data_IF_084071601111
#
_entry.id   IF_084071601111
#
_cell.length_a   1.000
_cell.length_b   1.000
_cell.length_c   1.000
_cell.angle_alpha   90.00
_cell.angle_beta   90.00
_cell.angle_gamma   90.00
#
_symmetry.space_group_name_H-M   'P 1'
#
loop_
_entity.id
_entity.type
_entity.pdbx_description
1 polymer ?
#
# COMPACT_ATOMS: atom_id res chain seq x y z
N UNK A 1 -0.20 -1.00 -1.81
CA UNK A 1 -0.17 0.13 -0.17
C UNK A 1 -1.27 0.44 0.93
N UNK A 2 -1.47 0.12 1.58
CA UNK A 2 -2.87 0.67 2.25
C UNK A 2 -1.99 1.39 3.57
N UNK A 3 -2.86 2.18 3.69
CA UNK A 3 -3.27 3.25 5.19
C UNK A 3 -3.62 2.55 6.33
N UNK A 4 -3.13 2.05 7.32
CA UNK A 4 -3.31 1.30 8.31
C UNK A 4 -4.60 2.15 8.94
N UNK A 5 -4.81 3.19 9.12
CA UNK A 5 -6.01 4.42 9.73
C UNK A 5 -6.72 4.61 8.60
N UNK A 6 -7.25 3.90 7.36
CA UNK A 6 -8.44 3.61 6.40
C UNK A 6 -9.03 2.53 6.57
N UNK A 7 -9.74 2.99 7.60
CA UNK A 7 -10.90 1.53 8.16
C UNK A 7 -11.85 1.12 6.51
N UNK A 8 -12.52 2.45 6.21
CA UNK A 8 -13.24 2.33 4.96
C UNK A 8 -12.56 1.43 3.61
N UNK A 9 -11.44 1.70 3.30
CA UNK A 9 -10.32 0.63 2.01
C UNK A 9 -10.14 -0.46 2.57
N UNK A 10 -9.49 -0.81 3.93
CA UNK A 10 -9.19 -1.81 4.41
C UNK A 10 -10.25 -2.75 5.01
N UNK A 11 -11.59 -2.60 4.99
CA UNK A 11 -12.77 -3.55 4.92
C UNK A 11 -12.76 -4.50 4.02
N UNK A 12 -12.31 -4.17 3.12
CA UNK A 12 -12.28 -4.97 1.72
C UNK A 12 -10.82 -6.19 1.39
N UNK A 13 -9.63 -5.98 2.27
CA UNK A 13 -8.36 -6.30 1.89
C UNK A 13 -8.89 -7.62 2.22
N UNK A 14 -9.48 -8.46 3.21
CA UNK A 14 -9.62 -9.82 3.04
C UNK A 14 -9.99 -10.54 2.31
N UNK A 15 -10.94 -10.01 1.30
CA UNK A 15 -12.13 -10.30 0.47
C UNK A 15 -11.02 -10.44 -0.45
N UNK A 16 -10.09 -9.32 -1.36
CA UNK A 16 -9.04 -9.24 -2.11
C UNK A 16 -8.04 -10.06 -1.90
N UNK A 17 -7.48 -10.34 -0.76
CA UNK A 17 -6.42 -11.60 -0.70
C UNK A 17 -6.86 -13.04 -1.31
N UNK A 18 -8.46 -13.07 -0.69
CA UNK A 18 -8.80 -14.80 -1.03
C UNK A 18 -9.12 -14.90 -2.06
N UNK A 19 -9.41 -13.74 -3.04
CA UNK A 19 -9.71 -13.72 -4.59
C UNK A 19 -7.94 -13.55 -5.55
N UNK A 20 -7.39 -13.14 -4.47
CA UNK A 20 -5.71 -13.37 -5.22
C UNK A 20 -5.28 -14.48 -5.14
N UNK A 21 -5.57 -15.26 -3.49
CA UNK A 21 -4.79 -16.46 -3.56
C UNK A 21 -5.61 -17.36 -4.54
N UNK A 22 -6.89 -17.47 -4.52
CA UNK A 22 -7.55 -18.16 -5.49
C UNK A 22 -7.69 -18.77 -6.45
N UNK A 23 -6.99 -17.19 -7.51
CA UNK A 23 -6.51 -16.87 -9.08
C UNK A 23 -5.16 -17.68 -8.84
N UNK A 24 -4.16 -17.98 -8.00
CA UNK A 24 -2.77 -18.45 -7.82
C UNK A 24 -2.11 -16.77 -8.40
N UNK A 25 -2.65 -15.83 -8.05
CA UNK A 25 -1.67 -14.47 -8.34
C UNK A 25 -0.51 -14.47 -7.31
N UNK A 26 0.64 -13.74 -7.69
CA UNK A 26 1.79 -13.05 -6.94
C UNK A 26 0.91 -11.83 -6.58
N UNK A 27 1.41 -11.65 -5.50
CA UNK A 27 1.14 -10.46 -4.78
C UNK A 27 2.06 -10.29 -3.49
N UNK A 28 1.74 -8.92 -3.15
CA UNK A 28 2.27 -8.76 -1.75
C UNK A 28 1.53 -7.35 -1.49
N UNK A 29 0.80 -7.16 -0.01
CA UNK A 29 0.20 -6.44 0.57
C UNK A 29 0.95 -6.04 1.52
N UNK A 30 1.43 -4.55 1.65
CA UNK A 30 1.57 -3.55 2.87
C UNK A 30 1.07 -3.01 3.71
N UNK A 31 0.51 -2.89 4.07
CA UNK A 31 0.01 -2.01 5.69
C UNK A 31 1.04 -0.75 6.55
N UNK A 32 0.68 0.11 6.36
CA UNK A 32 1.91 1.42 7.14
C UNK A 32 0.85 1.95 8.16
N UNK A 33 1.14 1.21 9.19
CA UNK A 33 0.61 1.45 10.69
C UNK A 33 0.38 3.25 10.72
N UNK A 34 -0.32 3.98 11.41
CA UNK A 34 -0.15 5.07 11.61
C UNK A 34 -0.76 6.45 10.33
N UNK A 35 -0.67 5.53 9.38
CA UNK A 35 -1.13 5.85 8.20
C UNK A 35 -2.29 6.73 7.91
N UNK A 36 -2.91 8.01 7.05
CA UNK A 36 -3.97 7.94 6.76
C UNK A 36 -4.34 7.65 5.26
N UNK A 37 -5.19 7.08 4.75
CA UNK A 37 -5.99 7.60 3.62
C UNK A 37 -4.85 8.61 2.67
N UNK A 38 -4.19 8.87 1.12
CA UNK A 38 -3.69 9.60 0.84
C UNK A 38 -2.19 9.97 1.74
N UNK A 39 -1.63 9.12 2.05
CA UNK A 39 -0.27 9.49 2.86
C UNK A 39 0.58 9.76 2.16
N UNK A 40 0.85 9.42 0.40
CA UNK A 40 2.30 9.53 -0.39
C UNK A 40 1.73 10.77 -1.20
N UNK A 41 0.66 11.31 -0.70
CA UNK A 41 0.35 12.81 -1.57
C UNK A 41 1.21 13.70 -0.61
N UNK A 42 2.40 14.33 -1.42
CA UNK A 42 3.51 15.76 -0.27
C UNK A 42 2.52 16.98 -0.14
N UNK A 43 1.92 17.01 -0.86
CA UNK A 43 0.83 18.59 -1.31
C UNK A 43 -0.07 18.60 -0.24
N UNK A 44 -0.23 17.61 0.67
CA UNK A 44 -1.79 17.62 1.72
C UNK A 44 -0.76 17.50 3.11
N UNK A 45 -0.07 18.59 3.68
CA UNK A 45 0.19 18.66 5.09
C UNK A 45 -0.85 17.91 6.55
N UNK A 46 -2.26 17.52 6.03
CA UNK A 46 -2.86 16.84 6.86
C UNK A 46 -3.00 15.37 6.76
N UNK A 47 -2.54 14.71 5.10
CA UNK A 47 -2.18 13.37 5.17
C UNK A 47 -1.04 12.65 4.92
N UNK A 48 0.15 13.74 4.40
CA UNK A 48 1.45 13.01 4.05
C UNK A 48 2.05 12.40 5.20
N UNK A 49 2.55 11.49 4.98
CA UNK A 49 3.15 10.67 6.01
C UNK A 49 4.63 10.05 5.08
N UNK A 50 5.60 11.36 5.89
CA UNK A 50 6.93 11.07 4.80
C UNK A 50 7.70 9.34 5.43
N UNK A 51 7.54 8.72 6.63
CA UNK A 51 7.79 7.50 6.53
C UNK A 51 7.18 6.42 5.70
N UNK A 52 6.12 6.54 5.86
CA UNK A 52 5.39 5.91 4.84
C UNK A 52 5.25 5.67 3.86
N UNK A 53 5.00 7.07 3.27
CA UNK A 53 5.74 7.47 1.68
C UNK A 53 6.97 7.15 1.16
N UNK A 54 7.67 7.04 1.76
CA UNK A 54 9.59 6.43 1.48
C UNK A 54 9.32 5.11 1.68
N UNK A 55 9.05 4.64 2.14
CA UNK A 55 8.88 3.42 2.63
C UNK A 55 7.97 2.55 1.47
N UNK A 56 6.70 3.02 1.15
CA UNK A 56 5.83 2.56 0.08
C UNK A 56 6.49 2.28 -1.40
N UNK A 57 7.07 3.79 -1.54
CA UNK A 57 7.72 4.71 -2.85
C UNK A 57 9.02 3.08 -2.78
N UNK A 58 10.18 3.18 -2.24
CA UNK A 58 11.27 2.36 -2.20
C UNK A 58 10.37 0.71 -2.79
N UNK A 59 9.41 0.50 -2.21
CA UNK A 59 8.96 -1.16 -2.36
C UNK A 59 8.41 -1.07 -3.63
N UNK A 60 7.75 -0.36 -4.22
CA UNK A 60 7.41 0.07 -5.56
C UNK A 60 8.55 0.32 -6.71
N UNK A 61 9.89 1.17 -6.67
CA UNK A 61 10.03 1.25 -7.62
C UNK A 61 11.51 -0.32 -7.55
N UNK A 62 11.69 -1.36 -6.33
CA UNK A 62 12.03 -2.15 -6.20
C UNK A 62 11.66 -3.08 -6.93
N UNK A 63 9.99 -3.26 -6.64
CA UNK A 63 9.16 -4.23 -7.36
C UNK A 63 9.30 -3.91 -9.24
N UNK A 64 9.39 -2.90 -9.25
CA UNK A 64 9.04 -2.49 -11.32
C UNK A 64 10.49 -2.84 -11.29
N UNK A 65 11.49 -2.56 -10.77
CA UNK A 65 13.18 -3.60 -11.21
C UNK A 65 13.21 -4.65 -11.10
N UNK A 66 12.25 -5.69 -10.57
CA UNK A 66 12.00 -6.78 -10.04
C UNK A 66 11.56 -7.66 -11.66
N UNK A 67 10.64 -6.81 -12.10
CA UNK A 67 9.54 -7.43 -12.88
C UNK A 67 9.60 -6.91 -14.44
N UNK A 68 10.58 -5.54 -14.67
CA UNK A 68 10.74 -4.54 -15.80
C UNK A 68 12.37 -4.43 -16.36
N UNK A 69 13.27 -5.07 -15.42
CA UNK A 69 14.78 -5.01 -15.79
C UNK A 69 15.39 -5.70 -16.12
#
# INVERSE_FOLDING_TARGET
>A
HYAGLDSRTNAGIDAYRKALDAAHVEYKVYVYEGANHAFNNDTSAARYDKKAADLAWGRTVAFLKEKLA
#
